data_IF_992759886744
#
_entry.id   IF_992759886744
#
_cell.length_a   1.000
_cell.length_b   1.000
_cell.length_c   1.000
_cell.angle_alpha   90.00
_cell.angle_beta   90.00
_cell.angle_gamma   90.00
#
_symmetry.space_group_name_H-M   'P 1'
#
loop_
_entity.id
_entity.type
_entity.pdbx_description
1 polymer ?
#
# COMPACT_ATOMS: atom_id res chain seq x y z
N UNK A 1 -9.93 -2.75 16.54
CA UNK A 1 -8.95 -2.31 15.69
C UNK A 1 -8.53 -1.48 15.18
N UNK A 2 -9.57 -0.42 14.35
CA UNK A 2 -9.33 0.77 14.24
C UNK A 2 -8.72 1.79 15.16
N UNK A 3 -9.17 1.61 16.68
CA UNK A 3 -9.06 2.42 17.51
C UNK A 3 -7.43 2.65 17.50
N UNK A 4 -6.67 1.07 17.37
CA UNK A 4 -5.13 1.04 17.93
C UNK A 4 -4.43 1.77 16.79
N UNK A 5 -5.01 2.35 15.90
CA UNK A 5 -4.64 2.70 14.53
C UNK A 5 -3.13 4.27 15.25
N UNK A 6 -2.43 4.08 14.53
CA UNK A 6 -1.67 5.24 14.95
C UNK A 6 -2.09 6.34 14.46
N UNK A 7 -2.62 7.36 15.25
CA UNK A 7 -3.18 8.67 14.51
C UNK A 7 -2.09 9.74 13.53
N UNK A 8 -0.69 9.17 13.22
CA UNK A 8 0.42 9.74 12.94
C UNK A 8 -0.14 8.84 11.59
N UNK A 9 -0.33 7.95 11.04
CA UNK A 9 0.13 7.55 10.04
C UNK A 9 -1.08 7.91 8.81
N UNK A 10 -0.92 7.50 7.76
CA UNK A 10 -1.75 8.35 6.60
C UNK A 10 -1.87 6.87 5.30
N UNK A 11 -2.79 6.70 5.05
CA UNK A 11 -3.80 5.32 4.27
C UNK A 11 -3.82 5.94 3.42
N UNK A 12 -3.46 5.11 2.29
CA UNK A 12 -3.90 4.97 0.66
C UNK A 12 -4.88 3.88 0.59
N UNK A 13 -6.13 4.56 -0.02
CA UNK A 13 -6.92 3.95 -0.07
C UNK A 13 -7.45 3.39 -1.63
N UNK A 14 -7.58 2.22 -2.15
CA UNK A 14 -7.56 1.79 -3.25
C UNK A 14 -9.45 1.51 -3.35
N UNK A 15 -10.12 2.20 -4.02
CA UNK A 15 -11.61 2.32 -4.04
C UNK A 15 -11.91 1.34 -5.98
N UNK A 16 -12.20 0.45 -5.77
CA UNK A 16 -11.99 -0.29 -7.40
C UNK A 16 -13.44 0.60 -8.04
N UNK A 17 -13.67 0.63 -9.12
CA UNK A 17 -15.06 0.91 -9.91
C UNK A 17 -15.08 -0.65 -10.31
N UNK A 18 -16.40 -0.76 -10.25
CA UNK A 18 -17.29 -2.01 -10.29
C UNK A 18 -18.09 -1.75 -10.83
N UNK A 19 -18.51 -2.93 -12.16
CA UNK A 19 -19.50 -3.06 -12.73
C UNK A 19 -20.35 -4.40 -11.79
N UNK A 20 -21.38 -3.94 -11.36
CA UNK A 20 -22.37 -4.84 -10.47
C UNK A 20 -21.52 -5.75 -9.29
N UNK A 21 -20.77 -7.29 -9.72
CA UNK A 21 -19.92 -7.78 -8.99
C UNK A 21 -18.81 -7.70 -9.48
N UNK A 22 -18.52 -7.37 -10.51
CA UNK A 22 -17.05 -7.75 -10.95
C UNK A 22 -16.28 -6.14 -10.92
N UNK A 23 -14.92 -6.52 -10.99
CA UNK A 23 -14.05 -4.65 -10.96
C UNK A 23 -13.92 -4.29 -12.36
N UNK A 24 -14.11 -3.42 -12.50
CA UNK A 24 -13.73 -2.94 -14.56
C UNK A 24 -12.01 -2.55 -14.45
N UNK A 25 -11.42 -2.69 -13.35
CA UNK A 25 -10.07 -2.98 -13.80
C UNK A 25 -9.56 -0.81 -13.39
N UNK A 26 -11.17 -0.14 -13.36
CA UNK A 26 -10.45 0.89 -12.77
C UNK A 26 -10.59 1.18 -11.14
N UNK A 27 -9.55 2.39 -11.24
CA UNK A 27 -9.52 2.81 -9.85
C UNK A 27 -9.53 3.95 -9.06
N UNK A 28 -10.29 4.44 -8.36
CA UNK A 28 -10.36 5.68 -7.32
C UNK A 28 -9.03 5.52 -6.16
N UNK A 29 -8.04 6.41 -6.32
CA UNK A 29 -6.88 6.38 -5.22
C UNK A 29 -6.81 7.63 -4.41
N UNK A 30 -7.45 7.17 -2.80
CA UNK A 30 -7.46 8.38 -2.31
C UNK A 30 -6.33 8.49 -0.65
N UNK A 31 -5.96 9.39 -0.63
CA UNK A 31 -4.96 9.41 0.41
C UNK A 31 -5.58 10.15 2.09
N UNK A 32 -5.92 9.41 2.51
CA UNK A 32 -6.62 9.41 4.30
C UNK A 32 -5.31 9.71 5.04
N UNK A 33 -5.72 11.05 5.54
CA UNK A 33 -5.14 11.30 6.99
C UNK A 33 -5.40 11.95 8.22
N UNK A 34 -5.19 11.70 9.11
CA UNK A 34 -5.49 12.10 10.31
C UNK A 34 -5.59 13.34 10.77
N UNK A 35 -6.66 13.63 11.24
CA UNK A 35 -6.04 15.55 11.93
C UNK A 35 -5.70 15.70 12.98
N UNK A 36 -5.89 14.79 14.17
CA UNK A 36 -5.27 13.94 15.05
C UNK A 36 -3.71 13.76 15.09
N UNK A 37 -2.92 13.73 14.40
CA UNK A 37 -1.59 13.72 14.02
C UNK A 37 -0.88 14.64 15.14
N UNK A 38 0.11 14.01 15.70
CA UNK A 38 0.66 14.64 16.41
C UNK A 38 2.18 15.03 15.80
N UNK A 39 2.38 15.00 14.69
CA UNK A 39 3.57 15.47 14.15
C UNK A 39 3.66 16.48 13.72
N UNK A 40 4.84 17.39 13.84
CA UNK A 40 4.77 18.89 13.29
C UNK A 40 4.44 18.98 11.99
N UNK A 41 4.88 20.16 11.34
CA UNK A 41 4.25 20.34 10.15
C UNK A 41 4.83 19.87 9.39
N UNK A 42 5.87 20.16 8.94
CA UNK A 42 7.37 19.48 8.42
C UNK A 42 7.04 17.94 8.16
N UNK A 43 6.75 17.40 9.25
CA UNK A 43 6.81 16.03 8.89
C UNK A 43 5.88 15.36 8.70
N UNK A 44 4.29 16.28 8.93
CA UNK A 44 3.01 16.02 8.30
C UNK A 44 3.35 16.12 6.72
N UNK A 45 3.90 17.22 5.95
CA UNK A 45 4.04 17.33 4.74
C UNK A 45 5.13 16.02 4.48
N UNK A 46 6.02 15.99 4.64
CA UNK A 46 7.08 14.76 4.27
C UNK A 46 6.14 14.05 3.82
N UNK A 47 5.11 13.49 4.46
CA UNK A 47 4.98 11.95 4.93
C UNK A 47 3.45 12.13 4.22
N UNK A 48 3.17 12.86 4.07
CA UNK A 48 1.76 13.24 2.71
C UNK A 48 2.34 13.50 1.54
N UNK A 49 3.71 13.52 1.15
CA UNK A 49 4.61 13.80 -0.27
C UNK A 49 4.97 12.41 -0.62
N UNK A 50 5.56 11.61 0.33
CA UNK A 50 5.63 10.29 0.19
C UNK A 50 3.88 9.49 -0.28
N UNK A 51 3.26 9.79 0.73
CA UNK A 51 1.49 8.91 0.35
C UNK A 51 1.71 9.29 -1.48
N UNK A 52 2.12 10.69 -1.46
CA UNK A 52 1.24 11.59 -2.66
C UNK A 52 2.51 10.55 -4.02
N UNK A 53 3.39 10.11 -3.81
CA UNK A 53 4.54 9.16 -4.33
C UNK A 53 3.64 7.62 -4.56
N UNK A 54 3.71 7.29 -3.53
CA UNK A 54 3.47 5.93 -3.72
C UNK A 54 2.10 5.45 -4.49
N UNK A 55 1.14 6.65 -3.58
CA UNK A 55 -0.20 6.60 -5.17
C UNK A 55 -0.16 6.76 -6.72
N UNK A 56 0.73 7.98 -6.44
CA UNK A 56 0.95 8.04 -8.01
C UNK A 56 1.33 6.91 -9.05
N UNK A 57 1.91 5.97 -8.23
CA UNK A 57 2.42 4.60 -8.70
C UNK A 57 1.40 4.01 -9.31
N UNK A 58 0.32 4.20 -8.86
CA UNK A 58 -0.82 3.33 -9.53
C UNK A 58 -1.13 3.97 -10.77
N UNK A 59 -1.07 5.25 -11.13
CA UNK A 59 -1.19 5.83 -12.61
C UNK A 59 -0.59 5.41 -13.26
N UNK A 60 0.77 5.48 -12.68
CA UNK A 60 2.29 5.01 -13.45
C UNK A 60 2.38 3.77 -14.07
N UNK A 61 1.74 2.97 -13.40
CA UNK A 61 2.05 1.54 -13.48
C UNK A 61 1.02 1.36 -14.96
N UNK A 62 -0.02 1.85 -15.57
CA UNK A 62 -0.93 1.88 -16.25
C UNK A 62 -0.22 2.29 -17.42
N UNK A 63 0.71 3.17 -17.30
CA UNK A 63 1.35 4.14 -18.02
C UNK A 63 3.01 3.39 -18.84
N UNK A 64 3.26 2.59 -17.92
CA UNK A 64 4.49 1.70 -17.94
C UNK A 64 4.61 0.55 -17.79
N UNK A 65 4.83 0.00 -18.57
CA UNK A 65 3.94 -1.89 -18.21
C UNK A 65 5.86 -2.21 -18.13
N UNK A 66 6.60 -1.39 -18.22
CA UNK A 66 8.35 -1.95 -17.68
C UNK A 66 8.26 -1.61 -16.30
N UNK A 67 7.73 -0.73 -15.95
CA UNK A 67 7.91 -0.03 -14.18
C UNK A 67 6.89 -1.18 -13.38
N UNK A 68 5.62 -1.72 -13.93
CA UNK A 68 5.06 -2.63 -13.62
C UNK A 68 5.36 -3.78 -13.61
N UNK A 69 6.19 -4.30 -14.42
CA UNK A 69 7.28 -6.05 -14.52
C UNK A 69 7.75 -5.76 -13.43
N UNK A 70 8.69 -4.53 -13.01
CA UNK A 70 9.46 -4.20 -12.34
C UNK A 70 9.24 -4.56 -10.63
N UNK A 71 8.44 -3.71 -10.74
CA UNK A 71 7.30 -3.88 -8.98
C UNK A 71 6.98 -5.23 -8.83
N UNK A 72 6.70 -5.94 -10.26
CA UNK A 72 5.97 -7.41 -9.64
C UNK A 72 7.44 -8.45 -9.00
N UNK A 73 8.40 -8.49 -10.01
CA UNK A 73 9.75 -9.25 -9.87
C UNK A 73 9.67 -8.11 -8.48
N UNK A 74 9.91 -7.40 -7.88
CA UNK A 74 10.29 -6.89 -6.27
C UNK A 74 9.47 -7.50 -5.49
N UNK A 75 8.54 -7.45 -5.73
CA UNK A 75 7.29 -8.18 -5.02
C UNK A 75 7.52 -9.34 -5.07
N UNK A 76 7.67 -10.14 -6.04
CA UNK A 76 7.71 -11.50 -6.01
C UNK A 76 9.17 -12.13 -4.95
N UNK A 77 10.02 -11.43 -5.16
CA UNK A 77 11.77 -11.84 -4.16
C UNK A 77 11.39 -11.32 -3.18
N UNK A 78 10.52 -10.53 -2.69
CA UNK A 78 10.21 -10.01 -1.09
C UNK A 78 9.16 -11.21 -0.53
N UNK A 79 8.15 -11.51 -1.29
CA UNK A 79 7.73 -12.74 -0.75
C UNK A 79 8.17 -13.93 -0.83
N UNK A 80 9.28 -14.20 -1.34
CA UNK A 80 10.10 -15.57 -1.51
C UNK A 80 10.70 -15.32 -0.33
N UNK A 81 11.60 -14.05 0.18
CA UNK A 81 12.57 -13.79 1.10
C UNK A 81 11.49 -14.15 2.75
N UNK A 82 10.45 -13.59 2.74
CA UNK A 82 9.54 -13.99 4.05
C UNK A 82 9.25 -15.65 3.77
N UNK A 83 9.11 -15.80 3.03
CA UNK A 83 8.53 -17.22 3.34
C UNK A 83 9.39 -18.27 3.49
N UNK A 84 10.90 -17.56 3.20
CA UNK A 84 12.20 -18.58 3.45
C UNK A 84 12.07 -18.17 5.03
N UNK A 85 12.07 -17.13 5.09
CA UNK A 85 12.46 -16.86 6.73
C UNK A 85 11.31 -17.18 7.32
N UNK A 86 10.01 -17.07 6.92
CA UNK A 86 9.35 -17.61 8.40
C UNK A 86 8.65 -18.97 7.67
N UNK A 87 9.24 -19.63 7.36
CA UNK A 87 8.52 -20.99 6.81
C UNK A 87 7.38 -21.70 7.68
N UNK A 88 7.90 -22.00 9.07
CA UNK A 88 7.24 -22.63 9.88
C UNK A 88 5.99 -22.04 10.03
N UNK A 89 5.81 -20.64 10.04
CA UNK A 89 4.76 -19.30 10.48
C UNK A 89 4.06 -18.88 9.13
N UNK A 90 4.62 -18.55 8.23
CA UNK A 90 4.13 -17.93 6.97
C UNK A 90 2.53 -18.04 6.53
N UNK A 91 1.74 -18.78 6.82
CA UNK A 91 0.59 -19.10 6.67
C UNK A 91 -0.22 -18.28 7.05
N UNK A 92 0.13 -17.68 8.91
CA UNK A 92 -0.55 -17.15 9.56
C UNK A 92 -0.49 -15.24 8.68
N UNK A 93 0.37 -15.16 8.46
CA UNK A 93 0.66 -13.69 8.55
C UNK A 93 -0.23 -13.07 7.07
N UNK A 94 -0.98 -13.46 6.23
CA UNK A 94 -1.64 -13.58 5.31
C UNK A 94 -3.22 -13.16 5.41
N UNK A 95 -3.36 -13.19 6.29
CA UNK A 95 -4.60 -13.05 6.56
C UNK A 95 -5.03 -11.37 6.28
N UNK A 96 -5.87 -11.02 5.52
CA UNK A 96 -6.54 -9.80 4.96
C UNK A 96 -5.92 -9.60 4.13
N UNK A 97 -4.66 -10.04 3.04
CA UNK A 97 -4.10 -9.68 2.40
C UNK A 97 -2.85 -8.25 2.65
N UNK A 98 -2.58 -8.44 3.87
CA UNK A 98 -1.68 -7.25 4.67
C UNK A 98 -0.35 -8.18 4.39
N UNK A 99 0.49 -7.31 3.82
CA UNK A 99 2.03 -7.88 3.49
C UNK A 99 2.72 -6.21 3.87
N UNK A 100 3.51 -6.72 4.87
CA UNK A 100 4.10 -5.73 5.97
C UNK A 100 5.49 -5.81 4.81
N UNK A 101 6.13 -4.87 4.15
CA UNK A 101 7.21 -4.60 3.76
C UNK A 101 8.72 -3.63 4.78
N UNK A 102 9.11 -4.50 4.95
CA UNK A 102 10.18 -3.48 5.80
C UNK A 102 11.27 -3.52 4.69
N UNK A 103 11.44 -1.62 4.67
CA UNK A 103 12.98 -1.57 4.17
C UNK A 103 14.26 -1.15 4.20
#
# INVERSE_FOLDING_TARGET
MLERRNPNSCFIELNPICDKSYWTGELEVNIIASEKSDLDKESKESLLHLSQLVASTVALMELDPKLTLRLEEFVNEAEEEIREKNKPKVTKSVEGNVISLNF
#
